data_IF_922192576937
#
_entry.id   IF_922192576937
#
_cell.length_a   1.000
_cell.length_b   1.000
_cell.length_c   1.000
_cell.angle_alpha   90.00
_cell.angle_beta   90.00
_cell.angle_gamma   90.00
#
_symmetry.space_group_name_H-M   'P 1'
#
loop_
_entity.id
_entity.type
_entity.pdbx_description
1 polymer ?
#
# COMPACT_ATOMS: atom_id res chain seq x y z
N UNK A 1 7.97 41.71 24.15
CA UNK A 1 7.30 40.98 24.42
C UNK A 1 5.85 40.39 24.18
N UNK A 2 4.59 40.72 24.21
CA UNK A 2 3.53 40.18 23.65
C UNK A 2 3.16 40.52 22.21
N UNK A 3 3.61 41.67 21.71
CA UNK A 3 3.66 42.00 20.09
C UNK A 3 4.52 41.13 19.84
N UNK A 4 5.87 40.77 19.69
CA UNK A 4 7.03 39.82 19.74
C UNK A 4 6.12 38.52 19.39
N UNK A 5 5.46 37.87 20.45
CA UNK A 5 5.27 37.01 20.34
C UNK A 5 3.98 36.61 19.72
N UNK A 6 3.18 37.56 19.64
CA UNK A 6 1.81 37.48 18.48
C UNK A 6 2.43 37.39 17.17
N UNK A 7 3.88 38.38 16.72
CA UNK A 7 4.16 38.24 15.77
C UNK A 7 5.14 36.71 15.50
N UNK A 8 5.72 36.77 15.99
CA UNK A 8 6.76 34.92 15.76
C UNK A 8 5.63 33.23 15.85
N UNK A 9 4.08 33.60 16.25
CA UNK A 9 3.59 32.80 15.89
C UNK A 9 2.74 33.28 14.83
N UNK A 10 2.09 34.48 14.48
CA UNK A 10 1.81 34.68 13.08
C UNK A 10 2.90 34.14 11.99
N UNK A 11 4.15 34.28 12.30
CA UNK A 11 4.78 34.04 11.37
C UNK A 11 5.10 32.19 11.00
N UNK A 12 5.49 31.42 12.42
CA UNK A 12 4.83 30.23 12.23
C UNK A 12 3.88 29.94 11.61
N UNK A 13 2.74 30.08 12.03
CA UNK A 13 1.18 29.94 11.21
C UNK A 13 1.37 30.21 9.55
N UNK A 14 2.31 31.17 9.13
CA UNK A 14 2.04 31.48 7.81
C UNK A 14 3.40 30.35 7.17
N UNK A 15 4.13 30.23 7.83
CA UNK A 15 5.21 28.84 7.32
C UNK A 15 4.91 28.11 7.35
N UNK A 16 3.85 27.11 8.26
CA UNK A 16 3.25 26.36 7.96
C UNK A 16 2.11 25.86 7.12
N UNK A 17 1.12 26.88 6.82
CA UNK A 17 -0.14 26.92 6.24
C UNK A 17 0.65 26.87 4.54
N UNK A 18 2.07 27.59 4.21
CA UNK A 18 2.79 27.67 3.58
C UNK A 18 3.38 26.00 2.62
N UNK A 19 3.61 25.40 3.74
CA UNK A 19 4.42 24.08 4.04
C UNK A 19 3.27 23.53 3.57
N UNK A 20 1.63 23.55 3.97
CA UNK A 20 0.54 22.61 4.00
C UNK A 20 0.16 22.86 2.94
N UNK A 21 0.38 23.87 1.82
CA UNK A 21 -0.08 24.11 0.82
C UNK A 21 0.47 23.59 -0.41
N UNK A 22 2.01 24.01 0.20
CA UNK A 22 3.10 22.88 -1.62
C UNK A 22 3.21 21.55 -1.13
N UNK A 23 2.89 20.92 -0.06
CA UNK A 23 2.49 19.21 -0.26
C UNK A 23 1.70 19.51 -0.63
N UNK A 24 0.46 19.79 -0.08
CA UNK A 24 -1.24 19.41 -1.03
C UNK A 24 -1.10 19.60 -3.11
N UNK A 25 -0.10 20.93 -3.28
CA UNK A 25 -0.33 20.64 -4.57
C UNK A 25 0.62 19.94 -5.34
N UNK A 26 1.49 19.51 -4.89
CA UNK A 26 2.56 18.33 -4.99
C UNK A 26 2.01 17.17 -5.06
N UNK A 27 1.07 16.78 -4.22
CA UNK A 27 0.23 15.47 -4.53
C UNK A 27 -0.87 15.60 -5.19
N UNK A 28 -1.36 16.92 -5.39
CA UNK A 28 -2.23 17.13 -6.50
C UNK A 28 -1.60 16.94 -8.00
N UNK A 29 -0.47 17.29 -8.26
CA UNK A 29 0.23 17.17 -9.25
C UNK A 29 0.44 15.70 -9.39
N UNK A 30 0.93 15.24 -8.89
CA UNK A 30 1.56 13.68 -8.37
C UNK A 30 0.32 12.86 -9.13
N UNK A 31 -0.49 13.17 -8.32
CA UNK A 31 -2.36 12.31 -8.65
C UNK A 31 -2.69 12.73 -10.12
N UNK A 32 -2.36 13.78 -10.97
CA UNK A 32 -2.52 14.17 -12.23
C UNK A 32 -1.71 13.45 -12.94
N UNK A 33 0.09 13.78 -12.75
CA UNK A 33 0.68 12.83 -14.13
C UNK A 33 -0.20 11.13 -13.81
N UNK A 34 -0.19 10.65 -12.44
CA UNK A 34 -0.17 9.45 -12.48
C UNK A 34 -1.77 8.94 -13.30
N UNK A 35 -2.45 9.79 -13.28
CA UNK A 35 -3.58 9.74 -13.73
C UNK A 35 -3.57 9.53 -15.33
N UNK A 36 -2.75 11.04 -15.54
CA UNK A 36 -2.52 11.12 -17.01
C UNK A 36 -1.68 9.92 -17.87
N UNK A 37 -0.81 9.64 -17.13
CA UNK A 37 0.44 8.30 -17.64
C UNK A 37 -0.68 7.24 -17.54
N UNK A 38 -1.36 6.65 -16.54
CA UNK A 38 -2.57 5.43 -16.49
C UNK A 38 -3.27 5.52 -17.49
N UNK A 39 -4.14 7.02 -18.49
CA UNK A 39 -5.01 7.26 -19.34
C UNK A 39 -4.20 7.08 -20.54
N UNK A 40 -3.11 7.37 -20.87
CA UNK A 40 -2.33 7.13 -21.80
C UNK A 40 -1.62 5.74 -21.86
N UNK A 41 -1.55 5.01 -20.73
CA UNK A 41 -1.04 3.30 -20.52
C UNK A 41 -2.06 2.56 -21.44
N UNK A 42 -3.26 3.02 -20.64
CA UNK A 42 -4.81 2.23 -21.01
C UNK A 42 -4.69 2.71 -22.37
N UNK A 43 -4.62 3.79 -23.14
CA UNK A 43 -4.88 4.40 -24.44
C UNK A 43 -3.67 3.57 -25.06
N UNK A 44 -2.60 3.98 -24.81
CA UNK A 44 -1.30 2.40 -25.65
C UNK A 44 -1.47 1.25 -26.23
N UNK A 45 -1.63 0.13 -24.96
CA UNK A 45 -2.44 -0.71 -24.89
C UNK A 45 -3.13 -1.31 -25.60
N UNK A 46 -3.98 -0.06 -26.23
CA UNK A 46 -5.25 -0.50 -26.96
C UNK A 46 -5.45 0.12 -28.02
N UNK A 47 -5.05 1.78 -28.19
CA UNK A 47 -5.24 2.13 -29.51
C UNK A 47 -3.73 2.05 -30.07
N UNK A 48 -2.66 1.14 -29.90
CA UNK A 48 -1.41 1.50 -30.69
C UNK A 48 -1.18 2.68 -30.73
N UNK A 49 -1.10 3.18 -29.58
CA UNK A 49 0.04 4.52 -29.22
C UNK A 49 1.31 4.76 -29.35
N UNK A 50 1.45 3.48 -28.68
CA UNK A 50 3.03 2.88 -29.00
C UNK A 50 2.88 2.74 -30.11
N UNK A 51 3.72 3.66 -31.15
CA UNK A 51 4.09 3.84 -32.46
C UNK A 51 4.62 2.50 -32.90
N UNK A 52 4.34 1.87 -33.26
CA UNK A 52 5.29 0.53 -33.36
C UNK A 52 4.24 -0.43 -34.15
N UNK A 53 2.76 -0.27 -33.87
CA UNK A 53 1.85 -1.33 -34.78
C UNK A 53 0.48 -0.44 -34.73
N UNK A 54 0.55 0.67 -35.74
CA UNK A 54 -0.61 1.13 -35.78
C UNK A 54 -1.74 0.13 -37.15
N UNK A 55 -1.05 -0.75 -37.68
CA UNK A 55 -1.18 -1.37 -38.71
C UNK A 55 -3.10 -2.99 -38.00
N UNK A 56 -2.64 -3.13 -36.70
CA UNK A 56 -3.50 -3.89 -35.89
C UNK A 56 -4.43 -3.03 -35.17
N UNK A 57 -4.88 -1.97 -35.36
CA UNK A 57 -5.29 -0.49 -33.94
C UNK A 57 -7.12 -0.71 -35.08
N UNK A 58 -7.86 -0.98 -34.02
CA UNK A 58 -9.40 -1.11 -34.35
C UNK A 58 -9.73 -2.84 -35.02
N UNK A 59 -8.41 -3.05 -35.00
CA UNK A 59 -9.05 -4.40 -35.51
C UNK A 59 -9.80 -5.63 -34.96
N UNK A 60 -11.11 -6.35 -35.54
CA UNK A 60 -11.63 -6.93 -34.50
C UNK A 60 -10.62 -8.17 -33.56
N UNK A 61 -9.71 -8.45 -34.02
CA UNK A 61 -8.87 -9.13 -33.59
C UNK A 61 -7.89 -9.00 -32.90
N UNK A 62 -7.30 -7.68 -32.50
CA UNK A 62 -6.87 -7.02 -31.84
C UNK A 62 -7.58 -6.87 -29.91
N UNK A 63 -8.99 -6.87 -30.12
CA UNK A 63 -9.88 -6.85 -29.14
C UNK A 63 -9.47 -7.92 -27.66
N UNK A 64 -9.03 -7.20 -26.46
CA UNK A 64 -8.81 -7.91 -25.72
C UNK A 64 -9.99 -9.13 -25.03
N UNK A 65 -10.75 -8.51 -25.26
CA UNK A 65 -12.05 -9.26 -24.22
C UNK A 65 -12.53 -8.47 -22.93
N UNK A 66 -13.21 -9.64 -22.20
CA UNK A 66 -13.40 -9.16 -20.70
C UNK A 66 -12.21 -9.32 -19.90
N UNK A 67 -11.97 -8.07 -18.83
CA UNK A 67 -11.04 -8.35 -18.35
C UNK A 67 -10.92 -9.81 -17.16
N UNK A 68 -10.12 -10.19 -17.57
CA UNK A 68 -9.86 -11.48 -16.52
C UNK A 68 -8.37 -11.42 -15.56
N UNK A 69 -8.48 -11.16 -14.24
CA UNK A 69 -7.98 -11.26 -13.40
C UNK A 69 -7.53 -12.26 -12.65
N UNK A 70 -8.31 -13.55 -13.07
CA UNK A 70 -8.43 -14.95 -12.39
C UNK A 70 -6.97 -15.14 -12.22
N UNK A 71 -6.22 -15.22 -13.25
CA UNK A 71 -4.92 -15.75 -12.84
C UNK A 71 -4.03 -15.00 -12.31
N UNK A 72 -4.21 -14.15 -11.69
CA UNK A 72 -3.12 -13.65 -10.76
C UNK A 72 -3.67 -14.04 -9.10
N UNK A 73 -4.98 -15.14 -8.76
CA UNK A 73 -5.00 -15.72 -7.51
C UNK A 73 -4.31 -16.88 -7.41
N UNK A 74 -3.63 -17.33 -6.48
CA UNK A 74 -3.61 -18.53 -5.80
C UNK A 74 -4.29 -19.36 -6.06
N UNK A 75 -5.32 -19.58 -6.07
CA UNK A 75 -6.59 -20.41 -6.86
C UNK A 75 -7.65 -19.86 -7.26
N UNK A 76 -8.50 -21.05 -7.53
CA UNK A 76 -10.03 -20.01 -8.07
C UNK A 76 -11.09 -19.07 -7.09
N UNK A 77 -10.83 -20.05 -5.78
CA UNK A 77 -11.62 -19.88 -4.78
C UNK A 77 -11.16 -19.17 -4.02
N UNK A 78 -9.53 -18.44 -3.94
CA UNK A 78 -8.87 -18.06 -2.92
C UNK A 78 -8.71 -16.42 -3.23
N UNK A 79 -9.20 -15.45 -2.25
CA UNK A 79 -8.98 -14.27 -2.34
C UNK A 79 -7.57 -13.72 -2.72
N UNK A 80 -6.09 -14.67 -2.12
CA UNK A 80 -4.99 -14.55 -2.01
C UNK A 80 -4.38 -14.18 -3.78
N UNK A 81 -3.61 -12.97 -3.61
CA UNK A 81 -2.83 -12.94 -4.65
C UNK A 81 -2.06 -14.01 -4.75
N UNK A 82 -0.84 -14.15 -5.94
CA UNK A 82 -0.15 -15.20 -6.01
C UNK A 82 1.18 -14.44 -5.72
N UNK A 83 2.56 -14.32 -4.64
CA UNK A 83 3.27 -13.93 -4.33
C UNK A 83 4.05 -13.59 -5.42
N UNK A 84 5.21 -12.24 -4.96
CA UNK A 84 5.93 -12.07 -6.36
C UNK A 84 5.41 -11.67 -7.38
N UNK A 85 3.88 -11.01 -7.32
CA UNK A 85 3.55 -10.45 -8.74
C UNK A 85 4.21 -9.17 -8.76
N UNK A 86 4.91 -8.52 -9.83
CA UNK A 86 5.51 -7.30 -10.04
C UNK A 86 4.46 -6.44 -10.72
N UNK A 87 4.62 -5.26 -10.37
CA UNK A 87 3.81 -4.18 -11.43
C UNK A 87 4.41 -4.07 -12.91
N UNK A 88 3.62 -3.83 -13.87
CA UNK A 88 4.34 -3.21 -15.01
C UNK A 88 4.47 -4.38 -15.98
N UNK A 89 4.72 -6.00 -15.35
CA UNK A 89 5.13 -7.21 -15.77
C UNK A 89 3.82 -8.46 -15.57
N UNK A 90 3.02 -7.70 -14.51
CA UNK A 90 1.87 -8.97 -14.27
C UNK A 90 1.03 -8.64 -13.99
N UNK A 91 0.78 -6.97 -13.37
CA UNK A 91 -0.16 -6.07 -13.27
C UNK A 91 -0.21 -4.73 -13.54
N UNK A 92 -0.83 -3.90 -13.54
CA UNK A 92 -1.01 -2.71 -13.62
C UNK A 92 -1.85 -1.96 -12.28
N UNK A 93 -1.67 -1.24 -11.91
CA UNK A 93 -2.63 -0.14 -10.77
C UNK A 93 -3.42 0.70 -11.97
N UNK A 94 -4.43 0.97 -11.03
CA UNK A 94 -5.30 2.45 -12.21
C UNK A 94 -6.31 2.72 -10.71
N UNK A 95 -6.14 4.00 -11.01
CA UNK A 95 -7.83 4.86 -10.54
C UNK A 95 -8.75 4.31 -10.86
N UNK A 96 -9.81 4.44 -9.74
CA UNK A 96 -10.98 3.91 -9.97
C UNK A 96 -11.71 4.75 -10.89
N UNK A 97 -11.83 5.86 -11.52
CA UNK A 97 -12.40 6.21 -12.52
C UNK A 97 -12.10 5.37 -14.27
N UNK A 98 -10.37 5.21 -14.08
CA UNK A 98 -10.03 4.49 -15.46
C UNK A 98 -10.66 3.10 -15.59
N UNK A 99 -10.14 2.06 -14.36
CA UNK A 99 -11.15 0.94 -13.63
C UNK A 99 -12.24 1.30 -13.97
N UNK A 100 -12.97 2.11 -13.82
CA UNK A 100 -14.49 1.68 -14.15
C UNK A 100 -14.72 2.10 -15.50
N UNK A 101 -13.85 2.96 -16.10
CA UNK A 101 -14.19 3.09 -17.82
C UNK A 101 -14.08 1.74 -18.53
N UNK A 102 -12.55 0.88 -18.37
CA UNK A 102 -12.50 -0.03 -19.08
C UNK A 102 -13.40 -1.38 -18.88
N UNK A 103 -14.28 -1.47 -17.63
CA UNK A 103 -15.26 -2.26 -17.01
C UNK A 103 -16.29 -2.20 -17.74
N UNK A 104 -16.63 -0.12 -17.96
CA UNK A 104 -17.81 -0.40 -18.92
C UNK A 104 -17.74 -0.69 -20.46
N UNK A 105 -16.09 -0.64 -21.28
CA UNK A 105 -16.02 -0.65 -22.32
C UNK A 105 -15.68 -2.39 -22.59
N UNK A 106 -15.11 -3.07 -21.89
CA UNK A 106 -14.84 -4.62 -22.04
C UNK A 106 -15.96 -5.48 -20.86
N UNK A 107 -16.75 -4.91 -20.06
CA UNK A 107 -16.88 -6.07 -19.26
C UNK A 107 -15.89 -6.76 -18.01
N UNK A 108 -16.19 -7.61 -17.12
CA UNK A 108 -15.65 -8.60 -16.60
C UNK A 108 -15.94 -10.26 -16.88
N UNK A 109 -15.00 -11.09 -17.15
CA UNK A 109 -15.22 -12.33 -17.40
C UNK A 109 -15.38 -12.56 -16.35
N UNK A 110 -16.42 -14.16 -16.41
CA UNK A 110 -17.54 -15.10 -15.25
C UNK A 110 -16.58 -15.28 -14.27
N UNK A 111 -17.05 -15.08 -13.70
CA UNK A 111 -16.33 -15.23 -12.31
C UNK A 111 -15.09 -15.15 -11.86
N UNK A 112 -14.51 -13.62 -12.79
CA UNK A 112 -13.74 -12.81 -12.62
C UNK A 112 -14.27 -11.63 -11.40
N UNK A 113 -13.48 -10.79 -10.57
CA UNK A 113 -13.49 -9.91 -9.65
C UNK A 113 -12.63 -8.74 -9.59
N UNK A 114 -12.79 -7.84 -9.28
CA UNK A 114 -12.34 -6.38 -9.04
C UNK A 114 -10.83 -6.87 -8.10
N UNK A 115 -9.79 -6.30 -7.93
CA UNK A 115 -8.83 -6.25 -6.95
C UNK A 115 -8.89 -4.83 -6.59
N UNK A 116 -9.53 -4.17 -5.87
CA UNK A 116 -9.32 -3.20 -4.56
C UNK A 116 -8.15 -3.15 -3.80
N UNK A 117 -7.35 -2.23 -3.86
CA UNK A 117 -6.41 -2.16 -2.85
C UNK A 117 -6.26 -0.47 -2.53
N UNK A 118 -6.08 -0.18 -1.17
CA UNK A 118 -5.65 1.08 -0.53
C UNK A 118 -4.45 1.58 -0.91
N UNK A 119 -4.40 3.03 -1.18
CA UNK A 119 -2.88 3.63 -0.43
C UNK A 119 -2.83 3.83 0.34
N UNK A 120 -1.42 3.62 1.05
CA UNK A 120 -0.90 4.03 2.42
C UNK A 120 0.05 4.83 2.09
N UNK A 121 0.48 5.44 3.03
CA UNK A 121 1.57 6.34 3.15
C UNK A 121 2.17 6.06 4.01
N UNK A 122 4.34 5.59 3.92
CA UNK A 122 4.87 5.09 4.44
C UNK A 122 6.41 6.16 4.07
N UNK A 123 7.26 6.25 5.29
CA UNK A 123 8.99 6.99 5.18
C UNK A 123 8.59 7.69 6.78
N UNK A 124 9.92 7.50 6.95
CA UNK A 124 9.78 7.98 8.21
C UNK A 124 10.38 9.69 7.93
N UNK A 125 11.02 10.13 7.12
CA UNK A 125 11.59 11.56 6.82
C UNK A 125 11.04 12.13 5.64
N UNK A 126 10.43 11.18 4.71
CA UNK A 126 9.97 11.51 3.46
C UNK A 126 8.73 10.91 3.11
N UNK A 127 7.98 11.22 3.12
CA UNK A 127 6.26 10.46 3.17
C UNK A 127 6.19 10.43 1.49
N UNK A 128 5.79 8.74 1.03
CA UNK A 128 5.74 8.48 0.14
C UNK A 128 4.64 7.52 0.16
N UNK A 129 3.37 8.23 -1.24
CA UNK A 129 2.22 7.42 -1.05
C UNK A 129 2.45 6.00 -2.22
N UNK A 130 2.08 5.04 -1.41
CA UNK A 130 1.78 3.73 -2.77
C UNK A 130 0.68 2.77 -2.22
N UNK A 131 0.18 1.99 -3.68
CA UNK A 131 -0.54 0.66 -3.63
C UNK A 131 -0.08 0.25 -2.74
N UNK A 132 -0.96 -0.29 -1.35
CA UNK A 132 -0.56 -1.77 -0.77
C UNK A 132 -0.76 -2.56 -1.33
N UNK A 133 -0.42 -3.43 -1.72
CA UNK A 133 -0.45 -4.82 -2.91
C UNK A 133 -0.68 -5.99 -2.13
N UNK A 134 -0.03 -5.87 -1.10
CA UNK A 134 0.41 -7.04 -0.03
C UNK A 134 0.43 -6.45 1.25
N UNK A 135 0.13 -6.62 2.03
CA UNK A 135 0.44 -6.84 3.94
C UNK A 135 1.86 -7.19 4.01
N UNK A 136 2.39 -6.91 4.98
CA UNK A 136 3.64 -7.27 5.97
C UNK A 136 2.74 -8.86 6.83
N UNK A 137 3.41 -10.00 6.16
CA UNK A 137 3.12 -10.73 7.10
C UNK A 137 4.11 -10.98 8.23
N UNK A 138 4.04 -11.17 9.29
CA UNK A 138 4.51 -11.66 10.56
C UNK A 138 4.52 -12.70 11.30
N UNK A 139 5.73 -13.30 11.86
CA UNK A 139 5.40 -14.38 12.78
C UNK A 139 5.32 -13.87 14.73
N UNK A 140 4.58 -14.11 15.31
CA UNK A 140 4.34 -13.54 16.63
C UNK A 140 4.75 -14.56 17.34
N UNK A 141 4.98 -14.47 18.73
CA UNK A 141 5.34 -15.47 19.51
C UNK A 141 5.64 -15.01 20.70
N UNK A 142 5.15 -15.50 22.36
CA UNK A 142 6.02 -14.97 23.32
C UNK A 142 7.05 -16.02 23.67
N UNK A 143 8.17 -14.84 24.54
CA UNK A 143 8.78 -15.35 24.96
C UNK A 143 8.90 -15.97 26.50
N UNK A 144 9.47 -17.29 26.74
CA UNK A 144 10.73 -18.17 25.88
C UNK A 144 9.89 -18.85 25.62
N UNK A 145 8.58 -19.16 24.90
CA UNK A 145 8.35 -20.32 24.03
C UNK A 145 8.31 -20.01 22.83
N UNK A 146 9.28 -20.02 22.31
CA UNK A 146 9.44 -20.15 20.75
C UNK A 146 8.78 -20.85 20.18
N UNK A 147 8.13 -21.82 20.21
CA UNK A 147 7.65 -22.94 19.45
C UNK A 147 6.04 -22.50 18.96
N UNK A 148 5.63 -22.02 19.91
CA UNK A 148 4.18 -21.38 19.73
C UNK A 148 3.85 -20.11 18.53
N UNK A 149 4.33 -20.50 17.70
CA UNK A 149 4.65 -18.98 16.79
C UNK A 149 2.77 -19.06 15.93
N UNK A 150 2.40 -17.54 15.55
CA UNK A 150 1.06 -17.47 15.32
C UNK A 150 1.60 -16.24 14.48
N UNK A 151 1.17 -16.14 13.37
CA UNK A 151 1.18 -15.57 11.92
C UNK A 151 -0.13 -14.36 12.15
N UNK A 152 0.23 -13.57 11.59
CA UNK A 152 -0.93 -12.25 11.60
C UNK A 152 -0.09 -11.22 10.13
N UNK A 153 -0.96 -10.37 9.15
CA UNK A 153 -0.80 -10.16 8.52
C UNK A 153 -1.47 -8.23 8.98
N UNK A 154 -0.51 -7.42 8.65
CA UNK A 154 -0.33 -6.25 8.97
C UNK A 154 -0.45 -4.90 8.10
N UNK A 155 -0.91 -3.81 8.18
CA UNK A 155 -0.35 -2.32 6.82
C UNK A 155 0.99 -2.29 7.50
N UNK A 156 1.75 -2.12 6.36
CA UNK A 156 2.52 -1.05 6.13
C UNK A 156 2.65 -0.09 7.20
N UNK A 157 1.00 0.59 7.45
CA UNK A 157 0.74 2.38 8.20
C UNK A 157 0.52 1.85 9.32
N UNK A 158 0.03 0.85 9.97
CA UNK A 158 -0.56 0.17 10.97
C UNK A 158 0.50 0.98 11.97
N UNK A 159 0.14 0.76 13.24
CA UNK A 159 1.40 1.63 14.55
C UNK A 159 1.92 0.05 14.81
N UNK A 160 2.90 -0.14 15.41
CA UNK A 160 3.46 -0.82 16.25
C UNK A 160 2.43 -0.99 17.49
N UNK A 161 2.11 -0.96 17.83
CA UNK A 161 0.84 -0.85 18.96
C UNK A 161 -0.51 -1.67 18.58
N UNK A 162 -0.97 -1.73 17.17
CA UNK A 162 -1.65 -2.63 16.76
C UNK A 162 -0.79 -4.17 16.94
N UNK A 163 0.28 -4.38 16.63
CA UNK A 163 1.02 -5.47 16.77
C UNK A 163 0.74 -5.98 17.89
N UNK A 164 0.91 -4.89 19.56
CA UNK A 164 1.36 -5.70 20.33
C UNK A 164 -0.68 -5.93 21.29
N UNK A 165 -1.12 -5.15 20.24
CA UNK A 165 -3.02 -5.61 20.36
C UNK A 165 -3.06 -7.01 20.12
N UNK A 166 -2.87 -7.39 19.07
CA UNK A 166 -2.89 -8.56 18.15
C UNK A 166 -2.40 -9.35 19.14
N UNK A 167 -1.10 -9.32 19.72
CA UNK A 167 -0.35 -10.44 20.21
C UNK A 167 -1.06 -11.00 21.26
N UNK A 168 -1.64 -9.22 22.27
CA UNK A 168 -2.57 -9.96 23.42
C UNK A 168 -3.53 -10.71 23.34
N UNK A 169 -4.56 -10.09 22.06
CA UNK A 169 -5.53 -10.89 21.68
C UNK A 169 -5.13 -12.67 21.39
N UNK A 170 -4.37 -12.49 20.39
CA UNK A 170 -4.15 -13.92 20.31
C UNK A 170 -3.52 -14.92 20.98
N UNK A 171 -3.01 -14.69 22.24
CA UNK A 171 -2.17 -15.16 22.93
C UNK A 171 -3.18 -15.47 24.58
N UNK A 172 -4.23 -14.49 24.63
CA UNK A 172 -4.85 -14.19 25.37
C UNK A 172 -4.18 -13.37 26.66
N UNK A 173 -3.59 -12.53 26.33
CA UNK A 173 -2.76 -11.87 27.11
C UNK A 173 -3.91 -10.36 27.81
N UNK A 174 -4.48 -10.38 29.25
CA UNK A 174 -5.29 -9.37 29.91
C UNK A 174 -4.17 -8.44 29.49
N UNK A 175 -5.10 -6.79 28.78
CA UNK A 175 -4.22 -5.47 28.38
C UNK A 175 -3.54 -4.94 30.20
N UNK A 176 -3.70 -5.25 31.09
CA UNK A 176 -3.48 -4.67 32.20
C UNK A 176 -1.75 -5.25 32.55
N UNK A 177 -1.40 -6.21 31.57
CA UNK A 177 -0.70 -7.08 31.85
C UNK A 177 0.66 -6.66 31.43
N UNK A 178 1.63 -5.66 31.77
CA UNK A 178 2.62 -5.31 30.92
C UNK A 178 3.52 -5.94 30.22
N UNK A 179 3.66 -5.85 29.30
CA UNK A 179 4.42 -6.25 27.60
C UNK A 179 5.78 -5.58 27.15
N UNK A 180 6.40 -5.94 26.80
CA UNK A 180 7.56 -5.34 25.31
C UNK A 180 7.23 -5.73 24.61
N UNK A 181 7.67 -5.29 23.29
CA UNK A 181 8.04 -5.82 22.33
C UNK A 181 9.11 -5.84 21.63
N UNK A 182 9.87 -7.21 21.31
CA UNK A 182 10.83 -7.17 20.52
C UNK A 182 10.55 -7.88 19.25
N UNK A 183 11.12 -7.56 18.07
CA UNK A 183 11.60 -7.28 17.01
C UNK A 183 12.92 -8.44 16.69
N UNK A 184 12.76 -9.54 16.20
CA UNK A 184 14.03 -10.66 16.14
C UNK A 184 14.25 -10.60 14.84
N UNK A 185 15.26 -10.85 14.67
CA UNK A 185 15.99 -10.41 13.39
C UNK A 185 16.77 -11.83 13.00
N UNK A 186 17.02 -11.96 11.90
CA UNK A 186 17.30 -13.04 11.13
C UNK A 186 18.80 -13.71 11.63
N UNK A 187 19.42 -12.49 11.88
CA UNK A 187 20.79 -12.31 12.97
C UNK A 187 20.70 -12.77 13.74
N UNK A 188 19.69 -13.35 14.86
CA UNK A 188 19.61 -14.04 15.94
C UNK A 188 19.38 -12.72 16.72
N UNK A 189 19.29 -12.02 16.87
CA UNK A 189 19.77 -10.65 17.46
C UNK A 189 17.76 -9.76 18.11
N UNK A 190 17.90 -9.51 19.00
CA UNK A 190 16.59 -8.99 19.39
C UNK A 190 16.79 -7.10 19.46
N UNK A 191 15.79 -6.54 19.26
CA UNK A 191 16.09 -5.18 19.68
C UNK A 191 14.14 -4.84 19.95
N UNK A 192 14.03 -3.83 21.02
CA UNK A 192 13.34 -3.60 21.72
C UNK A 192 12.72 -2.23 20.63
N UNK A 193 11.70 -2.61 20.69
CA UNK A 193 10.40 -1.42 20.05
C UNK A 193 10.00 -0.58 21.27
N UNK A 194 10.59 0.37 21.05
CA UNK A 194 10.16 1.46 22.14
C UNK A 194 9.14 2.54 21.66
N UNK A 195 9.19 2.93 20.36
CA UNK A 195 8.29 3.77 19.71
C UNK A 195 6.90 2.75 19.41
N UNK A 196 5.63 2.77 20.27
CA UNK A 196 4.81 2.17 19.68
C UNK A 196 3.79 3.07 18.87
N UNK A 197 3.93 4.40 18.73
CA UNK A 197 3.55 5.02 18.16
C UNK A 197 3.75 5.01 16.79
N UNK A 198 4.96 4.78 16.54
CA UNK A 198 5.08 4.22 14.87
C UNK A 198 4.50 3.74 14.15
N UNK A 199 4.85 4.31 12.95
CA UNK A 199 4.14 3.08 11.64
C UNK A 199 5.08 1.81 11.79
N UNK A 200 4.53 0.76 11.43
CA UNK A 200 5.38 -0.06 11.18
C UNK A 200 6.65 -0.14 9.51
N UNK A 201 6.24 0.00 8.89
CA UNK A 201 7.39 0.26 7.89
C UNK A 201 8.40 1.27 8.47
N UNK A 202 8.29 2.38 9.68
CA UNK A 202 9.06 3.30 10.27
C UNK A 202 9.75 2.74 10.96
N UNK A 203 9.11 1.61 11.86
CA UNK A 203 10.22 0.85 12.60
C UNK A 203 10.96 -0.43 11.88
N UNK A 204 11.38 -0.36 10.67
CA UNK A 204 11.91 -1.10 10.14
C UNK A 204 11.79 -2.71 9.95
N UNK A 205 10.32 -2.63 10.52
CA UNK A 205 9.57 -4.15 10.19
C UNK A 205 9.33 -4.22 8.92
N UNK A 206 9.84 -5.43 7.93
CA UNK A 206 9.54 -5.89 6.92
C UNK A 206 8.98 -7.80 6.93
N UNK A 207 8.42 -7.70 5.57
CA UNK A 207 7.80 -9.53 5.87
C UNK A 207 9.04 -10.48 5.51
N UNK A 208 8.49 -11.66 6.03
CA UNK A 208 9.62 -12.36 6.17
C UNK A 208 10.36 -12.35 7.31
N UNK A 209 9.50 -11.84 8.62
CA UNK A 209 10.77 -12.03 9.83
C UNK A 209 9.42 -12.53 10.93
#
# INVERSE_FOLDING_TARGET
MEKEYKANLSGMKEEYEAKILATTENYEEQLSISREECEIRVAEKYTGFDSWDQNSAGQASAHPGPIVNGTLFKGNVSETLKDHLIEEQHYALLPEPAWNLLLSWYGLSVGSRPIIRTVVEYGSCTKHLNVEVYLIDLQLYLHPNTNNIKRHSFSRADAVSCIMTVIKEQFNIPDTTECRLWQHYMSGNYELLTDVEQAISDAGIYGSQ
#
